data_IF_767445124091
#
_entry.id   IF_767445124091
#
_cell.length_a   1.000
_cell.length_b   1.000
_cell.length_c   1.000
_cell.angle_alpha   90.00
_cell.angle_beta   90.00
_cell.angle_gamma   90.00
#
_symmetry.space_group_name_H-M   'P 1'
#
loop_
_entity.id
_entity.type
_entity.pdbx_description
1 polymer ?
#
# COMPACT_ATOMS: atom_id res chain seq x y z
N UNK A 1 -14.51 -7.75 17.73
CA UNK A 1 -14.74 -6.74 17.17
C UNK A 1 -14.56 -5.92 18.76
N UNK A 2 -14.96 -6.80 19.71
CA UNK A 2 -15.20 -6.45 21.22
C UNK A 2 -14.18 -5.32 22.37
N UNK A 3 -13.28 -4.88 21.43
CA UNK A 3 -12.02 -4.37 21.95
C UNK A 3 -12.23 -3.04 21.64
N UNK A 4 -13.19 -2.67 20.58
CA UNK A 4 -13.18 -1.19 20.34
C UNK A 4 -14.00 -0.37 20.58
N UNK A 5 -14.00 0.88 21.15
CA UNK A 5 -14.98 1.24 21.98
C UNK A 5 -14.83 3.07 21.72
N UNK A 6 -15.75 3.47 22.28
CA UNK A 6 -16.38 4.84 21.48
C UNK A 6 -15.54 5.63 23.25
N UNK A 7 -14.95 6.31 23.44
CA UNK A 7 -14.14 7.28 24.20
C UNK A 7 -14.11 9.04 23.49
N UNK A 8 -14.94 10.10 24.40
CA UNK A 8 -14.96 11.25 24.04
C UNK A 8 -14.98 11.49 22.37
N UNK A 9 -16.16 10.51 21.54
CA UNK A 9 -16.33 10.90 20.28
C UNK A 9 -15.05 10.99 19.36
N UNK A 10 -13.65 9.88 19.93
CA UNK A 10 -12.85 9.13 19.77
C UNK A 10 -12.82 7.40 19.54
N UNK A 11 -12.35 6.70 18.53
CA UNK A 11 -12.74 5.73 18.48
C UNK A 11 -11.42 4.95 19.81
N UNK A 12 -10.96 4.05 20.25
CA UNK A 12 -10.18 4.01 21.64
C UNK A 12 -9.92 2.49 21.81
N UNK A 13 -8.86 1.60 22.02
CA UNK A 13 -8.66 -0.18 22.48
C UNK A 13 -9.41 0.26 23.58
N UNK A 14 -10.14 -0.54 24.60
CA UNK A 14 -10.35 -0.87 25.79
C UNK A 14 -9.22 -1.83 26.29
N UNK A 15 -8.44 -1.95 25.98
CA UNK A 15 -7.07 -2.73 26.98
C UNK A 15 -5.97 -2.58 25.69
N UNK A 16 -4.90 -2.43 26.46
CA UNK A 16 -3.40 -2.39 25.73
C UNK A 16 -3.10 -3.86 24.95
N UNK A 17 -3.51 -4.49 25.08
CA UNK A 17 -3.27 -6.11 24.15
C UNK A 17 -3.77 -5.91 22.74
N UNK A 18 -4.76 -5.56 23.03
CA UNK A 18 -5.61 -5.06 21.90
C UNK A 18 -5.25 -4.10 20.63
N UNK A 19 -4.34 -2.85 21.31
CA UNK A 19 -4.17 -2.27 20.59
C UNK A 19 -2.62 -2.03 20.09
N UNK A 20 -2.12 -3.37 21.02
CA UNK A 20 -0.81 -3.49 20.44
C UNK A 20 -0.56 -4.43 19.33
N UNK A 21 -1.81 -5.21 19.38
CA UNK A 21 -1.98 -6.42 18.10
C UNK A 21 -2.39 -5.97 17.15
N UNK A 22 -2.94 -4.55 17.29
CA UNK A 22 -3.50 -3.12 15.57
C UNK A 22 -2.59 -2.86 15.47
N UNK A 23 -1.82 -2.18 16.21
CA UNK A 23 -0.55 -1.81 16.02
C UNK A 23 0.39 -2.78 14.73
N UNK A 24 0.98 -4.07 14.99
CA UNK A 24 1.44 -5.30 14.75
C UNK A 24 0.78 -5.50 13.18
N UNK A 25 -0.50 -6.02 13.34
CA UNK A 25 -1.19 -6.38 12.39
C UNK A 25 -1.63 -4.87 11.46
N UNK A 26 -1.76 -4.30 11.47
CA UNK A 26 -1.60 -2.76 11.16
C UNK A 26 -0.14 -2.73 9.83
N UNK A 27 0.86 -2.59 10.62
CA UNK A 27 1.97 -2.47 9.95
C UNK A 27 2.81 -3.83 9.27
N UNK A 28 2.17 -5.07 9.70
CA UNK A 28 2.31 -5.91 8.86
C UNK A 28 1.57 -6.33 7.64
N UNK A 29 0.72 -5.47 7.51
CA UNK A 29 -0.40 -4.95 6.13
C UNK A 29 0.19 -3.98 5.47
N UNK A 30 0.38 -3.06 5.64
CA UNK A 30 0.85 -1.36 5.66
C UNK A 30 2.88 -2.00 4.64
N UNK A 31 3.95 -2.25 5.40
CA UNK A 31 4.92 -2.66 5.10
C UNK A 31 5.05 -4.26 3.84
N UNK A 32 4.71 -5.04 4.84
CA UNK A 32 4.50 -6.40 4.72
C UNK A 32 4.17 -6.74 2.99
N UNK A 33 2.65 -6.24 3.09
CA UNK A 33 1.41 -6.26 1.93
C UNK A 33 1.93 -5.17 0.64
N UNK A 34 0.97 -3.64 1.26
CA UNK A 34 1.25 -2.67 0.40
C UNK A 34 2.55 -2.14 -0.16
N UNK A 35 3.69 -2.32 0.67
CA UNK A 35 4.82 -2.01 0.07
C UNK A 35 5.48 -2.54 -0.09
N UNK A 36 5.09 -4.04 -0.16
CA UNK A 36 5.97 -5.04 -0.78
C UNK A 36 6.76 -4.32 -2.50
N UNK A 37 7.79 -4.45 -2.72
CA UNK A 37 8.14 -4.01 -4.46
C UNK A 37 7.41 -4.56 -5.59
N UNK A 38 6.73 -6.16 -5.27
CA UNK A 38 5.93 -6.11 -6.44
C UNK A 38 4.49 -5.50 -6.77
N UNK A 39 3.63 -5.69 -5.56
CA UNK A 39 2.75 -4.72 -5.17
C UNK A 39 2.84 -3.15 -5.54
N UNK A 40 3.77 -2.63 -5.11
CA UNK A 40 4.19 -1.20 -5.47
C UNK A 40 4.09 -1.40 -7.02
N UNK A 41 5.63 -1.94 -7.67
CA UNK A 41 5.50 -2.15 -8.80
C UNK A 41 4.30 -2.09 -9.29
N UNK A 42 3.79 -3.61 -9.37
CA UNK A 42 2.09 -3.74 -10.45
C UNK A 42 1.16 -2.32 -10.17
N UNK A 43 0.99 -1.74 -8.80
CA UNK A 43 0.17 -0.07 -8.92
C UNK A 43 0.79 0.93 -9.60
N UNK A 44 2.01 1.23 -10.06
CA UNK A 44 2.89 1.62 -10.59
C UNK A 44 2.38 1.34 -12.21
N UNK A 45 2.28 0.43 -12.72
CA UNK A 45 2.85 0.07 -13.89
C UNK A 45 1.45 0.37 -14.58
N UNK A 46 0.32 -0.30 -13.80
CA UNK A 46 -0.81 -0.25 -14.06
C UNK A 46 -1.31 0.97 -14.04
N UNK A 47 -1.12 1.56 -13.44
CA UNK A 47 -1.29 3.33 -12.98
C UNK A 47 -0.74 4.33 -14.90
N UNK A 48 0.37 3.85 -15.35
CA UNK A 48 1.12 3.76 -16.49
C UNK A 48 0.14 3.32 -17.55
N UNK A 49 -0.53 1.84 -17.29
CA UNK A 49 -1.05 1.63 -18.55
C UNK A 49 -2.27 2.63 -18.73
N UNK A 50 -3.11 2.92 -17.55
CA UNK A 50 -4.06 3.27 -17.71
C UNK A 50 -4.27 5.02 -18.09
N UNK A 51 -3.24 5.91 -18.22
CA UNK A 51 -2.70 7.15 -17.90
C UNK A 51 -2.49 6.98 -20.09
N UNK A 52 -1.74 6.14 -20.33
CA UNK A 52 -2.00 5.80 -21.91
C UNK A 52 -2.95 5.36 -21.94
N UNK A 53 -3.60 4.68 -21.72
CA UNK A 53 -4.80 4.23 -22.60
C UNK A 53 -6.46 5.80 -22.32
N UNK A 54 -6.42 6.26 -21.39
CA UNK A 54 -7.08 7.64 -21.35
C UNK A 54 -6.45 8.66 -22.18
N UNK A 55 -4.94 8.69 -22.52
CA UNK A 55 -4.27 9.86 -23.25
C UNK A 55 -4.85 9.33 -24.55
N UNK A 56 -4.73 7.70 -25.39
CA UNK A 56 -5.44 7.35 -26.34
C UNK A 56 -6.43 7.05 -26.78
N UNK A 57 -7.69 7.47 -25.87
CA UNK A 57 -9.10 7.52 -25.71
C UNK A 57 -9.01 5.67 -25.93
N UNK A 58 -8.26 4.98 -25.31
CA UNK A 58 -8.79 3.54 -25.43
C UNK A 58 -9.79 3.35 -24.60
N UNK A 59 -9.64 3.93 -23.40
CA UNK A 59 -10.60 3.63 -22.04
C UNK A 59 -11.09 5.35 -21.74
N UNK A 60 -12.09 5.42 -21.24
CA UNK A 60 -13.22 6.33 -21.09
C UNK A 60 -13.09 6.49 -18.99
N UNK A 61 -13.67 7.92 -19.05
CA UNK A 61 -13.61 7.72 -17.30
C UNK A 61 -14.96 7.02 -16.76
N UNK A 62 -16.16 6.75 -17.87
CA UNK A 62 -17.49 5.77 -17.67
C UNK A 62 -16.66 4.16 -17.70
N UNK A 63 -15.48 4.26 -18.25
CA UNK A 63 -14.93 2.22 -18.07
C UNK A 63 -14.88 2.35 -16.52
N UNK A 64 -14.28 3.17 -16.08
CA UNK A 64 -14.42 2.50 -14.75
C UNK A 64 -15.43 2.54 -13.95
N UNK A 65 -16.81 2.43 -14.18
CA UNK A 65 -17.69 2.46 -13.66
C UNK A 65 -18.28 0.58 -13.58
N UNK A 66 -17.76 0.14 -14.88
CA UNK A 66 -17.37 -1.39 -14.81
C UNK A 66 -16.70 -1.96 -13.92
N UNK A 67 -16.60 -3.52 -14.00
CA UNK A 67 -15.91 -4.00 -13.27
C UNK A 67 -14.08 -4.26 -13.86
N UNK A 68 -13.63 -4.71 -12.82
CA UNK A 68 -11.73 -4.67 -13.39
C UNK A 68 -12.09 -5.25 -14.35
N UNK A 69 -12.29 -6.79 -15.07
CA UNK A 69 -12.24 -7.71 -15.99
C UNK A 69 -12.77 -7.23 -17.15
N UNK A 70 -13.86 -6.15 -17.01
CA UNK A 70 -14.00 -5.50 -18.34
C UNK A 70 -13.09 -4.26 -18.69
N UNK A 71 -12.67 -3.67 -17.59
CA UNK A 71 -11.55 -2.57 -17.89
C UNK A 71 -10.51 -3.01 -18.58
N UNK A 72 -9.89 -4.62 -18.13
CA UNK A 72 -8.33 -5.33 -18.61
C UNK A 72 -9.17 -6.10 -20.07
N UNK A 73 -9.80 -6.39 -19.99
CA UNK A 73 -10.26 -6.67 -21.55
C UNK A 73 -10.14 -5.53 -22.44
N UNK A 74 -10.72 -4.57 -22.29
CA UNK A 74 -10.55 -3.24 -23.45
C UNK A 74 -9.03 -3.00 -23.76
N UNK A 75 -8.54 -3.18 -22.68
CA UNK A 75 -6.83 -2.71 -22.47
C UNK A 75 -6.03 -3.78 -23.71
N UNK A 76 -6.48 -5.03 -23.38
CA UNK A 76 -5.92 -6.21 -24.14
C UNK A 76 -6.14 -5.88 -25.65
N UNK A 77 -7.72 -5.87 -25.65
CA UNK A 77 -8.34 -6.16 -26.91
C UNK A 77 -8.50 -4.34 -27.89
N UNK A 78 -7.59 -3.66 -27.43
CA UNK A 78 -6.81 -2.34 -27.88
C UNK A 78 -6.29 -2.43 -29.33
N UNK A 79 -5.47 -3.31 -29.22
CA UNK A 79 -4.27 -3.87 -30.38
C UNK A 79 -3.04 -2.51 -30.34
N UNK A 80 -2.84 -2.00 -28.99
CA UNK A 80 -2.05 -0.88 -29.26
C UNK A 80 -0.29 -1.44 -28.44
N UNK A 81 -0.16 -1.96 -29.49
CA UNK A 81 1.48 -2.50 -29.23
C UNK A 81 2.16 -1.63 -27.87
N UNK A 82 1.76 -0.26 -27.30
CA UNK A 82 2.39 0.04 -26.30
C UNK A 82 1.80 -0.42 -24.95
N UNK A 83 0.69 -0.34 -24.95
CA UNK A 83 -0.11 -1.01 -24.01
C UNK A 83 0.13 -2.56 -23.90
N UNK A 84 0.01 -3.19 -24.91
CA UNK A 84 0.61 -4.67 -25.21
C UNK A 84 1.68 -5.24 -24.42
N UNK A 85 3.00 -4.80 -24.54
CA UNK A 85 3.93 -4.36 -24.33
C UNK A 85 4.40 -4.03 -22.52
N UNK A 86 3.36 -3.25 -21.96
CA UNK A 86 3.44 -2.60 -20.44
C UNK A 86 1.89 -3.62 -20.05
N UNK A 87 1.34 -4.07 -20.37
CA UNK A 87 0.62 -5.66 -19.63
C UNK A 87 1.55 -6.46 -19.52
N UNK A 88 2.74 -7.38 -20.75
CA UNK A 88 3.70 -8.19 -20.66
C UNK A 88 4.45 -8.05 -19.36
N UNK A 89 4.79 -6.68 -19.42
CA UNK A 89 5.68 -5.99 -18.52
C UNK A 89 4.81 -6.49 -16.70
N UNK A 90 3.51 -5.93 -16.33
CA UNK A 90 2.79 -6.09 -15.47
C UNK A 90 2.99 -7.47 -15.39
N UNK A 91 2.22 -8.66 -15.93
CA UNK A 91 2.44 -9.78 -15.28
C UNK A 91 3.42 -10.70 -15.60
N UNK A 92 4.59 -10.45 -16.24
CA UNK A 92 5.66 -11.41 -16.90
C UNK A 92 6.65 -10.88 -15.84
N UNK A 93 7.26 -9.72 -15.45
CA UNK A 93 8.38 -9.14 -15.01
C UNK A 93 8.40 -9.77 -13.57
N UNK A 94 9.71 -10.08 -13.03
CA UNK A 94 10.44 -10.28 -12.15
C UNK A 94 10.36 -9.22 -11.10
N UNK A 95 9.79 -9.02 -10.25
CA UNK A 95 10.13 -7.85 -9.54
C UNK A 95 11.15 -7.88 -7.93
N UNK A 96 12.32 -7.20 -7.42
CA UNK A 96 13.13 -7.56 -6.72
C UNK A 96 13.45 -6.03 -5.86
N UNK A 97 13.74 -5.90 -4.40
CA UNK A 97 13.89 -4.89 -3.95
C UNK A 97 15.24 -4.37 -4.61
N UNK A 98 15.75 -3.05 -4.47
CA UNK A 98 16.77 -2.26 -5.45
C UNK A 98 17.22 -1.59 -4.35
N UNK A 99 18.22 -0.54 -4.52
CA UNK A 99 18.74 0.19 -3.52
C UNK A 99 18.46 1.95 -3.79
N UNK A 100 19.12 2.76 -3.28
CA UNK A 100 19.12 4.51 -3.76
C UNK A 100 19.98 4.18 -4.55
N UNK A 101 21.25 3.45 -4.55
CA UNK A 101 22.13 3.51 -5.75
C UNK A 101 21.89 2.88 -7.25
N UNK A 102 20.54 2.09 -7.28
CA UNK A 102 20.55 0.95 -8.58
C UNK A 102 19.20 0.61 -8.22
N UNK A 103 17.83 1.22 -8.91
CA UNK A 103 16.79 0.88 -9.02
C UNK A 103 15.89 1.81 -10.61
N UNK A 104 15.13 0.74 -11.22
CA UNK A 104 14.54 0.97 -12.15
C UNK A 104 13.20 2.24 -11.72
N UNK A 105 12.88 1.78 -10.67
CA UNK A 105 11.70 2.88 -9.95
C UNK A 105 11.70 2.45 -8.78
N UNK A 106 11.55 3.79 -8.41
CA UNK A 106 11.10 4.39 -7.17
C UNK A 106 9.82 4.98 -6.63
N UNK A 107 8.92 4.38 -6.16
CA UNK A 107 7.69 4.68 -5.46
C UNK A 107 7.35 4.92 -3.88
N UNK A 108 6.88 6.37 -3.86
CA UNK A 108 6.61 6.56 -2.14
C UNK A 108 5.00 6.31 -2.15
N UNK A 109 4.78 6.29 -0.79
CA UNK A 109 3.29 6.03 -0.62
C UNK A 109 3.03 7.15 0.32
N UNK A 110 1.47 7.65 0.34
CA UNK A 110 1.44 9.04 1.25
C UNK A 110 1.16 8.18 2.87
N UNK A 111 1.79 9.31 3.94
CA UNK A 111 2.41 8.53 4.87
C UNK A 111 0.57 8.39 5.81
N UNK A 112 0.86 6.71 6.12
CA UNK A 112 -0.55 6.37 6.95
C UNK A 112 -0.03 5.61 8.41
N UNK A 113 0.05 5.95 9.53
CA UNK A 113 0.13 5.62 10.72
C UNK A 113 -0.34 5.39 11.70
N UNK A 114 -0.88 4.54 12.52
CA UNK A 114 -1.57 4.70 14.07
C UNK A 114 -0.93 4.34 14.61
N UNK A 115 -1.53 5.02 16.17
CA UNK A 115 -1.20 4.96 17.54
C UNK A 115 -2.60 5.23 18.63
N UNK A 116 -2.90 4.00 18.20
CA UNK A 116 -4.43 4.19 18.43
C UNK A 116 -4.94 4.66 20.13
N UNK A 117 -5.24 5.14 20.89
CA UNK A 117 -5.41 5.30 22.13
C UNK A 117 -5.80 3.75 23.16
N UNK A 118 -5.72 3.92 23.58
CA UNK A 118 -5.98 2.59 25.03
C UNK A 118 -6.64 3.28 26.65
N UNK A 119 -7.98 2.92 26.38
CA UNK A 119 -8.37 3.43 27.89
C UNK A 119 -8.04 2.70 29.33
N UNK A 120 -7.41 3.77 30.10
CA UNK A 120 -7.39 3.22 31.35
C UNK A 120 -7.77 3.41 32.48
N UNK A 121 -7.49 3.72 33.99
CA UNK A 121 -8.16 3.76 34.89
C UNK A 121 -8.08 5.14 34.89
N UNK A 122 -7.45 5.98 34.30
CA UNK A 122 -6.79 7.70 34.54
C UNK A 122 -7.46 8.59 33.29
N UNK A 123 -8.11 7.72 32.23
CA UNK A 123 -8.57 7.50 30.78
C UNK A 123 -8.30 7.45 29.61
N UNK A 124 -7.90 8.33 28.64
CA UNK A 124 -7.19 7.44 27.40
C UNK A 124 -6.06 8.03 26.94
N UNK A 125 -4.81 6.97 26.40
CA UNK A 125 -3.41 7.46 25.81
C UNK A 125 -3.32 6.92 25.09
N UNK A 126 -2.36 7.08 23.95
CA UNK A 126 -1.71 6.15 22.77
C UNK A 126 -0.91 5.28 23.31
N UNK A 127 -1.18 3.92 22.32
CA UNK A 127 -0.48 2.77 23.01
C UNK A 127 1.23 3.48 22.75
N UNK A 128 1.80 4.05 22.06
CA UNK A 128 3.11 4.21 21.99
C UNK A 128 3.55 4.80 23.50
N UNK A 129 2.49 5.48 24.53
CA UNK A 129 3.63 6.01 25.85
C UNK A 129 3.33 5.00 26.64
N UNK A 130 2.30 3.72 26.45
CA UNK A 130 1.85 3.22 27.47
C UNK A 130 2.84 1.38 27.20
N UNK A 131 3.58 1.28 25.60
CA UNK A 131 4.13 0.36 25.45
C UNK A 131 5.50 0.50 24.62
N UNK A 132 6.78 0.04 25.20
CA UNK A 132 8.11 0.27 24.63
C UNK A 132 7.78 -0.67 23.35
N UNK A 133 7.19 -1.63 23.16
CA UNK A 133 7.40 -2.20 21.90
C UNK A 133 6.39 -2.16 20.69
N UNK A 134 5.10 -1.21 20.79
CA UNK A 134 4.01 -0.57 20.11
C UNK A 134 5.11 0.59 19.57
N UNK A 135 5.75 1.39 20.04
CA UNK A 135 6.53 2.63 19.93
C UNK A 135 7.13 2.35 19.16
N UNK A 136 8.23 1.52 19.36
CA UNK A 136 9.49 0.84 18.04
C UNK A 136 8.87 0.24 17.02
N UNK A 137 7.53 -0.43 17.09
CA UNK A 137 6.79 -0.79 15.63
C UNK A 137 6.83 0.58 15.50
N UNK A 138 5.84 1.16 15.39
CA UNK A 138 5.77 2.40 15.15
C UNK A 138 6.75 3.67 14.50
N UNK A 139 7.39 3.79 15.10
CA UNK A 139 8.68 4.32 15.14
C UNK A 139 9.32 3.28 13.42
N UNK A 140 9.80 2.48 13.54
CA UNK A 140 10.42 1.67 12.58
C UNK A 140 9.28 1.70 11.80
N UNK A 141 8.48 1.86 11.81
CA UNK A 141 7.17 1.71 10.63
C UNK A 141 7.44 2.96 9.34
N UNK A 142 6.95 4.19 10.31
CA UNK A 142 7.04 5.58 9.97
C UNK A 142 8.34 5.76 9.21
N UNK A 143 9.75 5.34 9.92
CA UNK A 143 11.00 5.50 8.91
C UNK A 143 10.96 4.79 7.56
N UNK A 144 10.56 3.65 7.53
CA UNK A 144 10.25 2.51 6.47
C UNK A 144 9.06 3.17 5.39
N UNK A 145 8.16 3.86 5.79
CA UNK A 145 7.13 4.56 4.99
C UNK A 145 7.38 5.54 4.14
N UNK A 146 8.83 6.31 5.19
CA UNK A 146 9.15 7.57 4.81
C UNK A 146 10.19 7.60 3.97
N UNK A 147 10.79 6.32 3.68
CA UNK A 147 11.86 5.87 2.44
C UNK A 147 11.20 5.88 1.41
N UNK A 148 9.72 5.23 1.68
CA UNK A 148 9.46 4.44 -0.13
C UNK A 148 10.25 3.41 -0.13
N UNK A 149 9.89 3.03 -1.62
CA UNK A 149 10.48 1.52 -2.02
C UNK A 149 11.56 1.86 -2.71
N UNK A 150 12.20 1.28 -3.30
CA UNK A 150 13.22 1.27 -4.33
C UNK A 150 13.12 -0.15 -5.57
N UNK A 151 12.94 -0.38 -6.30
CA UNK A 151 12.24 -1.67 -7.28
C UNK A 151 13.50 -1.89 -8.47
N UNK A 152 13.41 -3.02 -8.62
CA UNK A 152 14.21 -3.68 -9.95
C UNK A 152 13.52 -4.92 -10.56
N UNK A 153 13.53 -4.36 -12.13
CA UNK A 153 12.61 -4.74 -12.46
C UNK A 153 13.48 -6.15 -13.81
N UNK A 154 13.12 -7.17 -13.72
CA UNK A 154 13.70 -7.53 -14.67
C UNK A 154 12.82 -8.30 -15.81
N UNK A 155 13.40 -8.51 -17.11
CA UNK A 155 12.44 -8.68 -18.21
C UNK A 155 12.01 -10.63 -17.95
N UNK A 156 10.88 -11.07 -18.52
CA UNK A 156 10.89 -12.21 -18.52
C UNK A 156 12.12 -12.93 -19.62
N UNK A 157 12.35 -14.01 -18.50
CA UNK A 157 13.59 -15.05 -19.45
C UNK A 157 12.82 -15.49 -20.80
#
# INVERSE_FOLDING_TARGET
MDQLVGFNGQMACSNLSAAEWFVDAYYKEVIGFFMNPLNMFGNYQLTEIIKLALQKDIVSMEDFLKQDDDVVRLLKNAGDSSIEGMLSALFNSKVETGTASCYDVYQTTKMRWVDPLVIGSDGAAPVSQLSLTAKRVIEQAKQRIEKGVYINVQAPL
#
